data_IF_866199317271
#
_entry.id   IF_866199317271
#
_cell.length_a   1.000
_cell.length_b   1.000
_cell.length_c   1.000
_cell.angle_alpha   90.00
_cell.angle_beta   90.00
_cell.angle_gamma   90.00
#
_symmetry.space_group_name_H-M   'P 1'
#
loop_
_entity.id
_entity.type
_entity.pdbx_description
1 polymer ?
#
# COMPACT_ATOMS: atom_id res chain seq x y z
N UNK A 1 -7.07 -28.41 -12.38
CA UNK A 1 -6.81 -27.42 -12.82
C UNK A 1 -6.70 -25.90 -11.91
N UNK A 2 -7.77 -25.83 -11.01
CA UNK A 2 -7.67 -25.37 -9.74
C UNK A 2 -6.22 -24.63 -9.13
N UNK A 3 -5.56 -26.19 -8.93
CA UNK A 3 -3.69 -25.44 -7.89
C UNK A 3 -2.95 -24.91 -9.30
N UNK A 4 -3.15 -24.91 -10.45
CA UNK A 4 -2.53 -23.61 -11.76
C UNK A 4 -2.70 -22.63 -11.29
N UNK A 5 -4.50 -22.74 -11.26
CA UNK A 5 -5.20 -21.24 -11.13
C UNK A 5 -4.91 -20.26 -9.72
N UNK A 6 -4.65 -21.38 -8.75
CA UNK A 6 -4.15 -20.48 -7.82
C UNK A 6 -2.66 -19.76 -7.37
N UNK A 7 -1.61 -20.97 -8.58
CA UNK A 7 -0.05 -20.16 -8.68
C UNK A 7 -0.40 -19.14 -9.53
N UNK A 8 -1.03 -18.80 -10.00
CA UNK A 8 -1.15 -17.21 -10.94
C UNK A 8 -1.95 -16.24 -10.41
N UNK A 9 -3.05 -16.61 -9.41
CA UNK A 9 -3.16 -15.65 -8.51
C UNK A 9 -2.50 -14.97 -7.19
N UNK A 10 -1.80 -15.97 -7.00
CA UNK A 10 -0.62 -15.55 -5.87
C UNK A 10 0.21 -14.39 -6.53
N UNK A 11 0.73 -15.41 -7.95
CA UNK A 11 1.68 -14.22 -8.45
C UNK A 11 1.01 -12.87 -9.23
N UNK A 12 0.06 -13.04 -9.32
CA UNK A 12 -0.70 -11.58 -9.23
C UNK A 12 -0.51 -10.77 -8.62
N UNK A 13 -1.01 -11.15 -7.53
CA UNK A 13 -0.87 -10.44 -5.69
C UNK A 13 0.46 -10.63 -5.18
N UNK A 14 1.41 -10.79 -5.82
CA UNK A 14 2.84 -10.90 -5.63
C UNK A 14 3.39 -9.36 -6.53
N UNK A 15 2.95 -9.17 -7.37
CA UNK A 15 3.11 -8.08 -8.54
C UNK A 15 2.37 -7.32 -8.24
N UNK A 16 1.30 -7.13 -7.82
CA UNK A 16 0.05 -6.22 -7.33
C UNK A 16 0.97 -5.41 -6.37
N UNK A 17 0.86 -6.02 -4.89
CA UNK A 17 2.16 -6.12 -3.86
C UNK A 17 3.16 -5.28 -3.86
N UNK A 18 4.04 -5.49 -4.98
CA UNK A 18 5.34 -5.07 -5.20
C UNK A 18 5.08 -3.61 -5.86
N UNK A 19 4.30 -3.75 -6.55
CA UNK A 19 3.78 -2.31 -7.37
C UNK A 19 3.09 -1.47 -6.13
N UNK A 20 2.20 -1.58 -5.59
CA UNK A 20 1.70 -0.86 -4.21
C UNK A 20 3.24 -0.71 -3.73
N UNK A 21 3.76 -1.13 -3.36
CA UNK A 21 4.91 -0.71 -2.41
C UNK A 21 6.05 0.28 -2.79
N UNK A 22 6.23 -0.17 -4.34
CA UNK A 22 6.91 1.13 -5.19
C UNK A 22 6.16 2.42 -4.91
N UNK A 23 4.94 2.47 -5.11
CA UNK A 23 3.91 3.55 -5.16
C UNK A 23 3.82 4.12 -3.54
N UNK A 24 3.71 3.38 -2.88
CA UNK A 24 3.28 4.25 -1.29
C UNK A 24 5.16 4.76 -0.98
N UNK A 25 6.22 3.91 -1.08
CA UNK A 25 7.11 4.83 -1.13
C UNK A 25 7.76 6.11 -1.55
N UNK A 26 7.31 5.99 -2.94
CA UNK A 26 7.41 7.24 -3.67
C UNK A 26 6.58 8.30 -3.76
N UNK A 27 4.87 8.06 -2.52
CA UNK A 27 4.60 8.93 -2.27
C UNK A 27 5.16 9.31 -1.20
N UNK A 28 5.48 8.89 0.30
CA UNK A 28 6.34 8.46 1.49
C UNK A 28 7.45 9.85 1.01
N UNK A 29 8.12 9.35 0.05
CA UNK A 29 9.57 9.85 -0.28
C UNK A 29 8.48 11.74 -0.78
N UNK A 30 7.87 12.12 -1.86
CA UNK A 30 7.50 13.06 -2.43
C UNK A 30 7.09 14.03 -0.93
N UNK A 31 6.12 13.45 -0.21
CA UNK A 31 5.72 13.96 1.23
C UNK A 31 6.66 14.30 2.32
N UNK A 32 7.65 13.64 2.31
CA UNK A 32 9.00 14.16 2.84
C UNK A 32 9.90 15.22 2.64
N UNK A 33 9.76 15.33 1.00
CA UNK A 33 10.63 16.92 0.40
C UNK A 33 9.41 17.68 -0.06
N UNK A 34 8.22 17.67 0.46
CA UNK A 34 7.44 18.62 1.02
C UNK A 34 7.46 19.53 1.96
N UNK A 35 8.28 19.13 2.72
CA UNK A 35 9.10 19.72 4.26
C UNK A 35 7.75 20.06 4.83
N UNK A 36 8.29 20.16 6.38
CA UNK A 36 7.72 20.51 7.27
C UNK A 36 5.99 21.14 6.97
N UNK A 37 4.97 20.99 6.37
CA UNK A 37 3.84 21.46 6.35
C UNK A 37 3.30 21.87 7.57
N UNK A 38 3.68 21.14 8.51
CA UNK A 38 2.89 21.20 9.95
C UNK A 38 3.38 23.20 10.59
N UNK A 39 4.48 23.58 9.97
CA UNK A 39 4.75 25.47 10.37
C UNK A 39 3.42 26.00 10.22
N UNK A 40 2.97 25.95 8.80
CA UNK A 40 1.90 26.97 8.50
C UNK A 40 0.48 26.79 9.39
N UNK A 41 0.35 25.63 10.35
CA UNK A 41 -0.83 25.70 11.10
C UNK A 41 -0.47 26.64 12.19
N UNK A 42 0.78 26.95 12.55
CA UNK A 42 1.18 27.44 13.91
C UNK A 42 1.31 28.97 13.43
N UNK A 43 1.19 29.59 12.38
CA UNK A 43 2.24 30.43 12.08
C UNK A 43 0.65 31.40 11.42
N UNK A 44 -0.35 31.39 11.83
CA UNK A 44 -1.72 32.36 11.78
C UNK A 44 -1.56 33.26 10.14
N UNK A 45 -2.24 32.91 9.38
CA UNK A 45 -2.76 33.94 8.62
C UNK A 45 -1.42 34.63 7.69
N UNK A 46 -0.93 34.43 6.85
CA UNK A 46 -0.21 35.49 5.91
C UNK A 46 0.44 35.05 4.73
N UNK A 47 -0.05 34.79 3.76
CA UNK A 47 0.09 35.42 2.63
C UNK A 47 1.13 34.89 1.61
N UNK A 48 2.27 34.55 2.22
CA UNK A 48 3.16 34.60 1.17
C UNK A 48 4.46 33.47 0.66
N UNK A 49 4.15 32.48 0.44
CA UNK A 49 4.49 30.99 -0.58
C UNK A 49 3.33 30.15 -1.48
N UNK A 50 2.60 31.49 -2.21
CA UNK A 50 1.46 30.62 -3.01
C UNK A 50 2.32 29.33 -4.25
N UNK A 51 3.12 29.93 -5.19
CA UNK A 51 3.54 29.27 -6.71
C UNK A 51 4.58 28.27 -6.25
N UNK A 52 5.46 27.89 -5.60
CA UNK A 52 6.60 26.91 -5.86
C UNK A 52 6.13 25.74 -5.33
N UNK A 53 5.26 25.74 -4.04
CA UNK A 53 4.39 24.90 -2.89
C UNK A 53 3.47 24.40 -3.83
N UNK A 54 2.69 24.88 -4.18
CA UNK A 54 1.45 24.14 -5.02
C UNK A 54 1.69 22.96 -5.96
N UNK A 55 2.78 22.94 -7.26
CA UNK A 55 3.10 22.17 -7.67
C UNK A 55 3.32 20.84 -6.73
N UNK A 56 4.17 20.93 -5.72
CA UNK A 56 4.80 19.83 -5.15
C UNK A 56 3.40 19.07 -4.04
N UNK A 57 2.68 20.05 -3.86
CA UNK A 57 1.66 19.34 -3.00
C UNK A 57 0.41 18.66 -4.34
N UNK A 58 0.20 19.22 -5.21
CA UNK A 58 -0.10 18.54 -6.68
C UNK A 58 0.27 17.47 -7.03
N UNK A 59 1.82 17.10 -6.56
CA UNK A 59 2.80 15.87 -7.12
C UNK A 59 2.32 15.26 -6.05
N UNK A 60 2.40 15.45 -4.66
CA UNK A 60 2.24 14.78 -3.59
C UNK A 60 0.66 14.31 -3.24
N UNK A 61 -0.32 14.22 -3.82
CA UNK A 61 -1.73 14.30 -3.54
C UNK A 61 -1.58 13.07 -4.96
N UNK A 62 -1.10 13.63 -5.77
CA UNK A 62 -0.47 12.44 -7.34
C UNK A 62 -0.57 11.51 -6.92
N UNK A 63 0.61 11.06 -6.11
CA UNK A 63 1.40 10.08 -5.64
C UNK A 63 0.70 9.36 -4.53
N UNK A 64 -0.21 9.62 -3.77
CA UNK A 64 -1.12 9.56 -2.90
C UNK A 64 -2.14 8.94 -3.48
N UNK A 65 -2.56 9.56 -4.57
CA UNK A 65 -3.68 9.01 -4.98
C UNK A 65 -3.46 7.51 -5.67
N UNK A 66 -2.09 7.44 -6.76
CA UNK A 66 -1.62 5.88 -7.03
C UNK A 66 -1.11 5.23 -6.24
N UNK A 67 -0.61 5.54 -4.98
CA UNK A 67 -0.32 4.42 -4.13
C UNK A 67 -2.10 3.67 -3.54
N UNK A 68 -2.92 4.70 -3.44
CA UNK A 68 -4.41 4.44 -2.98
C UNK A 68 -4.93 3.18 -4.29
N UNK A 69 -4.62 3.66 -5.28
CA UNK A 69 -5.00 2.70 -6.48
C UNK A 69 -4.16 1.09 -6.82
N UNK A 70 -2.58 1.39 -6.25
CA UNK A 70 -2.66 0.08 -6.54
C UNK A 70 -2.41 -0.78 -5.19
N UNK A 71 -2.68 -0.45 -4.45
CA UNK A 71 -2.89 -1.04 -3.12
C UNK A 71 -4.22 -1.80 -3.33
N UNK A 72 -5.53 -0.60 -3.52
CA UNK A 72 -6.81 -1.28 -4.16
C UNK A 72 -6.39 -2.90 -5.04
N UNK A 73 -5.51 -2.73 -5.89
CA UNK A 73 -5.38 -3.49 -7.00
C UNK A 73 -4.99 -4.97 -6.03
N UNK A 74 -4.11 -4.34 -5.19
CA UNK A 74 -3.49 -5.93 -4.50
C UNK A 74 -4.44 -6.13 -3.25
N UNK A 75 -5.29 -5.69 -2.89
CA UNK A 75 -6.27 -6.11 -2.03
C UNK A 75 -7.52 -7.33 -2.95
N UNK A 76 -7.57 -6.57 -4.40
CA UNK A 76 -8.25 -7.45 -5.03
C UNK A 76 -7.64 -8.61 -5.32
N UNK A 77 -6.52 -9.04 -6.11
CA UNK A 77 -5.71 -9.87 -6.17
C UNK A 77 -5.66 -10.77 -5.02
N UNK A 78 -5.24 -10.04 -3.78
CA UNK A 78 -5.35 -10.92 -2.50
C UNK A 78 -6.53 -12.03 -2.18
N UNK A 79 -7.83 -11.23 -2.75
CA UNK A 79 -9.03 -12.29 -2.25
C UNK A 79 -8.95 -13.45 -3.05
N UNK A 80 -8.46 -13.40 -4.09
CA UNK A 80 -8.72 -14.51 -5.05
C UNK A 80 -7.35 -15.39 -4.92
N UNK A 81 -6.34 -15.34 -4.36
CA UNK A 81 -5.71 -16.46 -3.07
C UNK A 81 -6.11 -17.32 -2.44
N UNK A 82 -6.44 -18.59 -3.14
CA UNK A 82 -7.36 -20.10 -2.01
C UNK A 82 -5.84 -20.32 -1.56
N UNK A 83 -5.76 -20.05 -0.13
CA UNK A 83 -4.62 -20.86 0.54
C UNK A 83 -4.89 -22.25 1.91
N UNK A 84 -4.53 -22.80 2.32
CA UNK A 84 -5.06 -24.06 3.44
C UNK A 84 -5.50 -22.96 4.47
N UNK A 85 -6.41 -23.24 5.63
CA UNK A 85 -6.71 -22.00 6.81
C UNK A 85 -5.61 -21.61 7.52
N UNK A 86 -4.79 -22.50 7.89
CA UNK A 86 -3.44 -22.65 8.50
C UNK A 86 -2.99 -21.40 7.93
N UNK A 87 -2.85 -20.85 6.72
CA UNK A 87 -2.21 -20.05 5.67
C UNK A 87 -3.05 -18.74 5.32
N UNK A 88 -4.04 -19.30 5.47
CA UNK A 88 -5.00 -18.29 5.40
C UNK A 88 -5.48 -17.09 5.91
N UNK A 89 -5.50 -17.15 7.37
CA UNK A 89 -5.66 -16.53 8.05
C UNK A 89 -4.60 -14.78 8.49
N UNK A 90 -3.46 -15.05 7.72
CA UNK A 90 -2.74 -14.05 7.94
C UNK A 90 -3.49 -13.41 6.40
N UNK A 91 -3.87 -13.50 5.45
CA UNK A 91 -4.12 -13.05 4.42
C UNK A 91 -5.60 -12.00 4.88
N UNK A 92 -6.36 -13.01 5.98
CA UNK A 92 -7.45 -12.60 6.24
C UNK A 92 -7.75 -11.16 7.42
N UNK A 93 -6.29 -11.39 8.23
CA UNK A 93 -6.36 -10.33 8.84
C UNK A 93 -5.61 -8.94 8.09
N UNK A 94 -4.86 -9.05 7.27
CA UNK A 94 -4.42 -8.20 6.28
C UNK A 94 -5.68 -7.41 5.14
N UNK A 95 -6.49 -8.54 4.91
CA UNK A 95 -7.48 -7.41 4.05
C UNK A 95 -8.36 -6.85 5.29
N UNK A 96 -8.39 -7.19 6.44
CA UNK A 96 -9.74 -6.17 7.65
C UNK A 96 -8.06 -5.20 7.62
N UNK A 97 -7.33 -5.27 7.47
CA UNK A 97 -6.49 -3.90 8.02
C UNK A 97 -7.05 -3.03 6.73
N UNK A 98 -6.75 -3.67 5.30
CA UNK A 98 -6.80 -2.79 4.09
C UNK A 98 -8.27 -2.22 3.92
N UNK A 99 -9.15 -2.68 4.05
CA UNK A 99 -10.54 -2.50 4.10
C UNK A 99 -10.69 -0.91 5.13
N UNK A 100 -9.83 -1.54 6.40
CA UNK A 100 -9.70 0.21 7.71
C UNK A 100 -9.25 0.94 6.81
N UNK A 101 -7.71 0.66 6.36
CA UNK A 101 -7.08 1.64 6.03
C UNK A 101 -7.32 2.33 5.00
N UNK A 102 -7.98 2.12 4.03
CA UNK A 102 -8.25 2.32 2.43
C UNK A 102 -9.63 3.19 2.94
N UNK A 103 -10.57 2.82 3.44
CA UNK A 103 -11.89 3.35 3.49
C UNK A 103 -11.99 4.70 4.87
N UNK A 104 -11.49 4.52 5.66
CA UNK A 104 -11.01 5.71 6.46
C UNK A 104 -10.11 6.61 6.13
N UNK A 105 -8.96 6.17 7.02
CA UNK A 105 -7.40 6.70 6.73
C UNK A 105 -7.10 7.47 5.72
N UNK A 106 -6.67 6.75 4.35
CA UNK A 106 -6.50 7.08 3.41
C UNK A 106 -7.12 8.05 2.97
N UNK A 107 -8.71 7.84 2.76
CA UNK A 107 -9.86 8.66 2.34
C UNK A 107 -10.08 10.27 2.85
N UNK A 108 -9.79 10.12 4.30
CA UNK A 108 -9.92 11.40 4.90
C UNK A 108 -9.03 12.53 4.41
N UNK A 109 -7.68 11.70 4.07
CA UNK A 109 -6.28 12.67 3.65
C UNK A 109 -6.06 13.27 2.68
N UNK A 110 -6.85 12.80 1.53
CA UNK A 110 -7.04 13.19 0.43
C UNK A 110 -8.02 14.19 0.29
N UNK A 111 -8.78 14.25 1.07
CA UNK A 111 -10.12 15.91 1.18
C UNK A 111 -9.34 16.92 1.85
N UNK A 112 -8.70 16.65 3.23
CA UNK A 112 -7.86 17.64 4.18
C UNK A 112 -6.98 17.80 3.59
N UNK A 113 -5.86 17.65 2.93
CA UNK A 113 -4.71 18.34 2.93
C UNK A 113 -4.00 17.99 3.90
N UNK A 114 -4.13 16.83 4.56
CA UNK A 114 -3.23 16.72 5.92
C UNK A 114 -1.78 15.46 5.39
N UNK A 115 -1.03 16.29 4.87
CA UNK A 115 0.52 15.69 4.31
C UNK A 115 0.97 15.04 5.06
N UNK A 116 1.38 15.43 6.37
CA UNK A 116 1.89 14.64 7.88
C UNK A 116 1.29 13.67 7.76
N UNK A 117 0.06 13.79 8.59
CA UNK A 117 -0.68 12.66 8.99
C UNK A 117 -0.69 11.30 7.72
N UNK A 118 -0.96 11.91 6.42
CA UNK A 118 -0.49 10.26 5.52
C UNK A 118 1.09 9.93 5.52
N UNK A 119 1.99 10.85 5.61
CA UNK A 119 3.11 10.27 5.84
C UNK A 119 3.79 9.36 7.17
N UNK A 120 3.39 9.49 8.26
CA UNK A 120 3.24 8.69 9.28
C UNK A 120 2.49 7.15 9.03
N UNK A 121 0.98 7.35 8.54
CA UNK A 121 0.22 6.20 8.13
C UNK A 121 0.57 5.50 7.11
N UNK A 122 1.25 6.44 5.97
CA UNK A 122 2.20 5.78 4.86
C UNK A 122 3.68 4.68 5.56
N UNK A 123 4.49 5.50 6.81
CA UNK A 123 5.32 5.12 7.70
C UNK A 123 4.93 3.33 8.57
N UNK A 124 3.84 3.35 8.45
CA UNK A 124 2.90 2.22 9.25
C UNK A 124 2.51 1.40 8.43
N UNK A 125 1.78 1.75 7.39
CA UNK A 125 1.51 0.59 6.32
C UNK A 125 2.50 0.13 5.29
N UNK A 126 3.57 0.92 5.02
CA UNK A 126 4.54 0.22 4.08
C UNK A 126 4.66 -1.21 5.12
N UNK A 127 5.63 -0.88 6.44
CA UNK A 127 5.41 -3.03 6.76
C UNK A 127 4.37 -3.75 6.63
N UNK A 128 3.58 -3.26 6.51
CA UNK A 128 2.19 -4.69 6.35
C UNK A 128 1.83 -5.22 5.34
N UNK A 129 2.01 -3.87 4.40
CA UNK A 129 2.49 -4.64 2.90
C UNK A 129 3.83 -5.59 2.47
N UNK A 130 4.40 -4.99 3.31
CA UNK A 130 6.06 -5.58 2.78
C UNK A 130 5.96 -7.19 3.46
N UNK A 131 5.63 -7.10 5.02
CA UNK A 131 5.07 -8.53 5.59
C UNK A 131 3.83 -9.38 4.69
N UNK A 132 3.24 -9.07 4.04
CA UNK A 132 2.46 -9.80 3.24
C UNK A 132 2.62 -10.53 1.84
N UNK A 133 3.84 -9.54 1.06
CA UNK A 133 4.12 -9.28 0.08
C UNK A 133 5.12 -10.98 0.45
N UNK A 134 6.15 -10.63 1.28
CA UNK A 134 7.16 -11.90 1.98
C UNK A 134 6.93 -13.06 2.47
N UNK A 135 5.17 -13.00 2.83
CA UNK A 135 4.32 -14.15 3.10
C UNK A 135 3.76 -15.07 2.01
N UNK A 136 3.55 -13.85 0.90
CA UNK A 136 3.41 -14.79 -0.62
C UNK A 136 4.36 -15.19 -0.89
N UNK A 137 5.48 -14.75 -0.87
CA UNK A 137 6.82 -15.08 -1.61
C UNK A 137 7.28 -16.62 -0.98
N UNK A 138 6.86 -15.97 0.52
CA UNK A 138 7.48 -17.68 0.91
C UNK A 138 6.36 -19.40 0.65
N UNK A 139 5.16 -18.45 0.86
CA UNK A 139 3.97 -19.79 0.09
C UNK A 139 4.14 -20.10 -1.60
N UNK A 140 4.18 -19.29 -1.80
CA UNK A 140 4.20 -20.08 -3.33
C UNK A 140 5.83 -20.75 -3.56
N UNK A 141 6.98 -20.43 -2.94
CA UNK A 141 8.31 -20.98 -2.92
C UNK A 141 7.75 -22.51 -2.05
N UNK A 142 7.31 -22.52 -1.28
CA UNK A 142 6.89 -23.66 -0.55
C UNK A 142 5.86 -24.63 -1.51
N UNK A 143 5.11 -24.29 -2.16
CA UNK A 143 4.13 -24.98 -3.11
C UNK A 143 5.10 -25.31 -4.33
N UNK A 144 6.23 -24.56 -4.75
CA UNK A 144 6.62 -25.03 -5.70
C UNK A 144 7.68 -26.18 -5.15
N UNK A 145 8.37 -26.76 -4.05
CA UNK A 145 9.06 -26.95 -3.85
C UNK A 145 8.17 -28.49 -3.27
N UNK A 146 7.38 -28.40 -2.78
CA UNK A 146 6.49 -29.65 -2.84
C UNK A 146 6.11 -30.16 -4.01
N UNK A 147 6.13 -29.55 -4.95
CA UNK A 147 5.82 -30.00 -6.54
C UNK A 147 6.85 -31.15 -6.92
N UNK A 148 8.20 -30.21 -6.25
CA UNK A 148 9.37 -30.73 -7.09
C UNK A 148 9.84 -32.36 -6.23
N UNK A 149 9.17 -32.43 -4.98
CA UNK A 149 9.42 -33.71 -4.26
C UNK A 149 8.52 -34.80 -4.81
N UNK A 150 7.44 -34.68 -5.29
CA UNK A 150 6.62 -35.75 -5.39
C UNK A 150 6.68 -36.33 -6.74
N UNK A 151 7.94 -35.32 -7.92
CA UNK A 151 8.37 -35.72 -9.18
C UNK A 151 9.35 -36.98 -8.91
#
# INVERSE_FOLDING_TARGET
MREKENVVEMNEAIIAGKKALNSMKAAKETLSSAGNWGVWDMLGGGLFVDMIKHSKLDDAQEKLQDAKFQLQIFQCELKDVELPYHLGVEISDFLTFADFFFDGIIADWLVQSRINDAKEELENAIPQVEGMVENLQKWEKQLMLGKEAER
#
